data_IF_787100609454
#
_entry.id   IF_787100609454
#
_cell.length_a   1.000
_cell.length_b   1.000
_cell.length_c   1.000
_cell.angle_alpha   90.00
_cell.angle_beta   90.00
_cell.angle_gamma   90.00
#
_symmetry.space_group_name_H-M   'P 1'
#
loop_
_entity.id
_entity.type
_entity.pdbx_description
1 polymer ?
#
# COMPACT_ATOMS: atom_id res chain seq x y z
N UNK A 1 -5.52 66.97 49.51
CA UNK A 1 -4.72 67.44 48.85
C UNK A 1 -4.16 66.09 48.87
N UNK A 2 -4.43 64.52 47.74
CA UNK A 2 -3.51 63.31 47.94
C UNK A 2 -3.32 63.55 46.30
N UNK A 3 -2.16 63.33 45.70
CA UNK A 3 -1.07 62.99 44.82
C UNK A 3 -1.32 62.32 44.52
N UNK A 4 -1.65 61.12 43.10
CA UNK A 4 -1.75 59.92 42.50
C UNK A 4 -0.76 59.97 41.43
N UNK A 5 0.67 59.12 41.85
CA UNK A 5 1.54 58.12 41.14
C UNK A 5 1.23 57.31 40.58
N UNK A 6 0.76 57.24 39.01
CA UNK A 6 0.71 55.91 38.64
C UNK A 6 1.77 55.46 37.67
N UNK A 7 2.53 54.23 38.14
CA UNK A 7 3.67 53.29 38.16
C UNK A 7 3.29 52.23 37.08
N UNK A 8 3.81 52.76 35.90
CA UNK A 8 3.38 51.90 34.80
C UNK A 8 4.64 50.75 34.86
N UNK A 9 4.11 49.48 35.01
CA UNK A 9 4.38 48.03 34.37
C UNK A 9 4.75 47.80 32.88
N UNK A 10 5.90 48.11 32.28
CA UNK A 10 6.52 47.63 31.10
C UNK A 10 6.30 45.68 31.25
N UNK A 11 5.46 45.02 30.90
CA UNK A 11 5.80 43.60 31.00
C UNK A 11 6.25 43.79 29.80
N UNK A 12 7.82 43.11 29.33
CA UNK A 12 7.81 42.79 28.49
C UNK A 12 8.27 41.05 28.14
N UNK A 13 7.20 40.35 27.32
CA UNK A 13 6.73 39.22 26.70
C UNK A 13 8.25 38.73 26.02
N UNK A 14 9.38 38.16 26.70
CA UNK A 14 9.94 37.23 25.73
C UNK A 14 9.06 36.00 25.23
N UNK A 15 9.07 36.08 24.00
CA UNK A 15 8.44 35.25 23.28
C UNK A 15 9.30 34.21 22.69
N UNK A 16 9.78 33.38 23.64
CA UNK A 16 10.37 32.14 23.85
C UNK A 16 9.97 31.00 22.07
N UNK A 17 10.34 31.39 21.12
CA UNK A 17 9.92 30.63 19.99
C UNK A 17 10.43 29.13 20.30
N UNK A 18 9.89 28.10 20.93
CA UNK A 18 10.10 27.16 20.43
C UNK A 18 10.29 26.62 19.23
N UNK A 19 11.38 26.65 18.12
CA UNK A 19 11.74 25.83 17.04
C UNK A 19 11.65 24.05 17.27
N UNK A 20 10.43 23.80 17.12
CA UNK A 20 10.54 22.31 16.62
C UNK A 20 11.44 22.17 15.77
N UNK A 21 12.68 21.59 16.21
CA UNK A 21 13.43 20.75 14.90
C UNK A 21 12.91 19.60 14.66
N UNK A 22 11.95 19.24 14.17
CA UNK A 22 11.51 18.14 13.99
C UNK A 22 12.61 17.53 12.59
N UNK A 23 13.34 16.34 13.22
CA UNK A 23 14.68 15.90 12.55
C UNK A 23 14.38 15.46 11.32
N UNK A 24 14.62 16.27 10.28
CA UNK A 24 14.16 16.15 8.98
C UNK A 24 15.00 15.13 8.49
N UNK A 25 15.15 13.88 8.41
CA UNK A 25 15.75 13.06 7.96
C UNK A 25 16.09 12.77 6.48
N UNK A 26 17.17 13.28 6.36
CA UNK A 26 16.98 13.67 4.69
C UNK A 26 17.30 12.39 4.24
N UNK A 27 16.37 12.60 3.26
CA UNK A 27 16.80 11.60 1.77
C UNK A 27 17.80 11.45 1.43
N UNK A 28 17.73 10.27 1.26
CA UNK A 28 19.19 9.64 0.73
C UNK A 28 19.44 9.75 -0.54
N UNK A 29 21.14 10.19 -0.76
CA UNK A 29 21.19 10.82 -2.04
C UNK A 29 21.40 9.70 -3.05
N UNK A 30 21.08 8.62 -3.63
CA UNK A 30 20.43 7.45 -4.59
C UNK A 30 19.42 8.14 -4.85
N UNK A 31 18.42 8.60 -3.86
CA UNK A 31 17.30 8.78 -4.13
C UNK A 31 16.31 10.25 -5.39
N UNK A 32 16.16 9.92 -6.48
CA UNK A 32 15.56 11.12 -7.27
C UNK A 32 14.09 10.91 -7.11
N UNK A 33 13.75 11.67 -7.58
CA UNK A 33 11.87 12.04 -8.20
C UNK A 33 12.14 11.42 -9.71
N UNK A 34 11.44 10.16 -9.79
CA UNK A 34 11.09 9.97 -11.47
C UNK A 34 9.89 10.79 -12.04
N UNK A 35 8.70 10.73 -11.50
CA UNK A 35 7.60 11.38 -12.22
C UNK A 35 7.03 11.56 -10.68
N UNK A 36 5.69 12.79 -11.26
CA UNK A 36 5.00 13.32 -9.80
C UNK A 36 3.30 13.62 -10.88
N UNK A 37 2.37 13.99 -9.89
CA UNK A 37 0.76 13.96 -10.38
C UNK A 37 0.36 12.69 -9.97
N UNK A 38 0.37 11.99 -8.78
CA UNK A 38 -0.29 10.75 -8.82
C UNK A 38 -1.53 11.28 -7.63
N UNK A 39 -2.27 10.58 -7.59
CA UNK A 39 -3.28 10.17 -6.36
C UNK A 39 -3.02 9.24 -5.79
N UNK A 40 -2.55 8.78 -4.51
CA UNK A 40 -2.40 8.05 -3.30
C UNK A 40 -1.66 6.74 -4.38
N UNK A 41 -0.46 6.73 -4.90
CA UNK A 41 0.36 5.80 -6.07
C UNK A 41 0.82 4.67 -4.61
N UNK A 42 -0.03 3.49 -5.16
CA UNK A 42 -0.03 2.01 -5.04
C UNK A 42 0.89 1.16 -5.98
N UNK A 43 0.06 0.01 -5.68
CA UNK A 43 1.46 -0.83 -6.53
C UNK A 43 1.69 -0.42 -7.84
N UNK A 44 2.70 -0.72 -8.36
CA UNK A 44 3.91 -0.45 -9.85
C UNK A 44 4.03 -1.24 -10.58
N UNK A 45 4.40 -1.84 -11.57
CA UNK A 45 5.15 -2.93 -12.13
C UNK A 45 5.18 -2.45 -13.83
N UNK A 46 6.56 -2.56 -14.25
CA UNK A 46 6.91 -2.22 -15.83
C UNK A 46 6.23 -3.23 -16.56
N UNK A 47 5.97 -2.98 -17.76
CA UNK A 47 5.02 -3.38 -18.60
C UNK A 47 5.76 -3.79 -19.56
N UNK A 48 5.47 -4.90 -20.98
CA UNK A 48 6.60 -5.32 -21.57
C UNK A 48 6.89 -4.64 -22.44
N UNK A 49 6.28 -3.34 -22.82
CA UNK A 49 6.26 -2.34 -23.32
C UNK A 49 7.49 -1.57 -22.99
N UNK A 50 8.43 -1.69 -21.73
CA UNK A 50 9.30 -1.55 -21.21
C UNK A 50 8.69 0.33 -20.47
N UNK A 51 7.39 0.74 -20.22
CA UNK A 51 6.81 1.78 -19.51
C UNK A 51 6.11 1.19 -18.31
N UNK A 52 6.32 1.94 -17.23
CA UNK A 52 6.19 1.42 -15.47
C UNK A 52 4.70 2.22 -15.72
N UNK A 53 3.71 1.03 -15.47
CA UNK A 53 2.38 1.32 -14.77
C UNK A 53 2.18 1.62 -13.60
N UNK A 54 1.08 2.53 -13.09
CA UNK A 54 1.25 2.58 -11.66
C UNK A 54 -0.68 3.00 -10.82
N UNK A 55 -0.64 2.03 -10.30
CA UNK A 55 -2.37 2.22 -9.77
C UNK A 55 -2.12 3.05 -8.59
N UNK A 56 -2.97 3.89 -8.81
CA UNK A 56 -3.44 4.86 -8.04
C UNK A 56 -4.81 4.61 -7.00
N UNK A 57 -4.81 4.77 -5.46
CA UNK A 57 -6.01 4.71 -4.85
C UNK A 57 -7.09 5.74 -5.01
N UNK A 58 -6.60 6.81 -5.86
CA UNK A 58 -7.96 8.61 -6.10
C UNK A 58 -7.46 8.70 -4.91
N UNK A 59 -8.97 9.48 -4.90
CA UNK A 59 -8.92 10.84 -3.99
C UNK A 59 -10.28 10.44 -2.94
N UNK A 60 -10.80 8.96 -2.86
CA UNK A 60 -12.17 8.95 -2.01
C UNK A 60 -13.34 9.42 -2.79
N UNK A 61 -14.09 9.64 -2.07
CA UNK A 61 -15.56 10.39 -2.39
C UNK A 61 -16.58 10.46 -1.46
N UNK A 62 -17.67 10.95 -1.09
CA UNK A 62 -18.61 11.49 -0.06
C UNK A 62 -20.21 10.50 -0.36
N UNK A 63 -20.07 8.99 -1.37
CA UNK A 63 -21.08 8.10 -1.29
C UNK A 63 -21.18 7.58 -0.10
N UNK A 64 -22.00 7.44 0.25
CA UNK A 64 -22.18 6.71 2.07
C UNK A 64 -23.03 5.70 1.71
N UNK A 65 -23.56 4.35 2.03
CA UNK A 65 -24.01 3.07 2.23
C UNK A 65 -24.41 3.06 4.08
N UNK A 66 -24.11 3.96 4.93
CA UNK A 66 -24.79 3.23 6.15
C UNK A 66 -26.33 3.35 5.93
N UNK A 67 -26.66 1.85 6.93
CA UNK A 67 -27.95 2.26 6.89
C UNK A 67 -28.20 1.03 5.53
N UNK A 68 -27.90 0.79 4.59
CA UNK A 68 -28.01 -0.08 3.04
C UNK A 68 -27.52 -1.02 3.34
N UNK A 69 -26.20 -1.54 4.12
CA UNK A 69 -25.52 -2.52 4.43
C UNK A 69 -24.41 -2.35 5.50
N UNK A 70 -23.75 -4.01 6.17
CA UNK A 70 -22.70 -4.18 6.99
C UNK A 70 -21.65 -2.63 6.73
N UNK A 71 -21.47 -1.82 7.67
CA UNK A 71 -20.22 -1.15 7.72
C UNK A 71 -18.88 -1.41 8.34
N UNK A 72 -17.90 -1.14 8.26
CA UNK A 72 -16.51 -1.27 8.83
C UNK A 72 -16.56 -0.45 9.98
N UNK A 73 -16.06 -0.61 11.10
CA UNK A 73 -16.83 -0.55 12.45
C UNK A 73 -15.73 0.88 12.90
N UNK A 74 -16.26 1.52 13.54
CA UNK A 74 -15.36 2.64 13.99
C UNK A 74 -13.99 2.37 14.74
N UNK A 75 -13.52 3.36 14.78
CA UNK A 75 -12.86 4.02 14.16
C UNK A 75 -12.59 4.13 12.90
N UNK A 76 -12.17 3.04 12.22
CA UNK A 76 -12.11 3.02 10.68
C UNK A 76 -13.16 3.50 9.75
N UNK A 77 -14.01 2.94 9.78
CA UNK A 77 -15.19 2.85 9.05
C UNK A 77 -16.32 4.02 10.07
N UNK A 78 -17.78 4.44 9.41
CA UNK A 78 -17.76 4.04 8.44
C UNK A 78 -16.79 5.01 7.10
N UNK A 79 -16.97 4.09 6.03
CA UNK A 79 -16.35 4.45 4.72
C UNK A 79 -17.10 5.42 3.77
N UNK A 80 -16.70 6.39 3.21
CA UNK A 80 -16.89 6.70 1.76
C UNK A 80 -16.62 6.79 0.93
N UNK A 81 -17.12 6.38 -0.20
CA UNK A 81 -16.71 6.30 -1.43
C UNK A 81 -17.35 6.89 -2.74
N UNK A 82 -16.39 7.08 -4.10
CA UNK A 82 -16.50 8.05 -4.86
C UNK A 82 -15.78 6.58 -6.13
N UNK A 83 -15.56 7.91 -7.51
CA UNK A 83 -14.83 6.94 -8.51
C UNK A 83 -13.90 7.88 -9.42
N UNK A 84 -12.53 8.14 -8.52
CA UNK A 84 -11.47 8.42 -8.57
C UNK A 84 -10.01 7.99 -8.97
N UNK A 85 -10.44 6.56 -8.64
CA UNK A 85 -9.30 5.75 -8.84
C UNK A 85 -9.07 5.46 -10.02
N UNK A 86 -7.11 5.43 -10.21
CA UNK A 86 -6.77 5.50 -11.75
C UNK A 86 -5.35 4.59 -11.82
N UNK A 87 -5.55 4.14 -13.12
CA UNK A 87 -4.15 3.67 -13.61
C UNK A 87 -3.19 4.52 -14.35
N UNK A 88 -2.00 4.75 -14.12
CA UNK A 88 -0.82 5.69 -14.89
C UNK A 88 0.15 5.01 -15.16
N UNK A 89 0.63 4.91 -16.49
CA UNK A 89 1.50 4.84 -17.52
C UNK A 89 2.58 6.09 -17.54
N UNK A 90 3.42 5.86 -17.34
CA UNK A 90 5.07 6.24 -16.84
C UNK A 90 6.03 6.34 -17.69
N UNK A 91 6.41 6.82 -18.92
CA UNK A 91 7.46 6.29 -19.90
C UNK A 91 9.04 6.61 -19.45
N UNK A 92 9.75 6.04 -19.68
CA UNK A 92 11.35 6.17 -19.57
C UNK A 92 11.36 7.34 -19.16
N UNK A 93 11.18 8.64 -20.38
CA UNK A 93 11.14 10.11 -20.12
C UNK A 93 10.67 10.35 -18.48
N UNK A 94 9.95 9.65 -17.80
CA UNK A 94 8.78 10.44 -16.68
C UNK A 94 7.53 11.03 -17.06
N UNK A 95 6.94 10.92 -18.62
CA UNK A 95 5.83 11.44 -19.01
C UNK A 95 4.91 10.75 -18.49
N UNK A 96 3.78 11.11 -17.66
CA UNK A 96 2.96 10.45 -17.27
C UNK A 96 1.68 10.56 -18.47
N UNK A 97 1.30 9.90 -18.18
CA UNK A 97 -0.31 9.45 -19.38
C UNK A 97 -1.23 8.88 -18.11
N UNK A 98 -2.70 8.84 -18.71
CA UNK A 98 -3.80 8.24 -17.76
C UNK A 98 -4.13 6.40 -18.64
N UNK A 99 -4.26 5.21 -18.31
CA UNK A 99 -4.27 4.38 -19.10
C UNK A 99 -6.07 4.53 -18.81
N UNK A 100 -6.62 3.98 -17.53
CA UNK A 100 -7.64 4.27 -16.87
C UNK A 100 -8.19 4.68 -15.67
N UNK A 101 -9.30 5.61 -16.04
CA UNK A 101 -10.24 6.60 -14.96
C UNK A 101 -11.55 6.20 -14.47
N UNK A 102 -11.71 7.27 -13.41
CA UNK A 102 -12.88 6.35 -12.72
C UNK A 102 -13.25 4.85 -12.43
N UNK A 103 -12.55 4.35 -11.49
CA UNK A 103 -12.40 3.46 -10.91
C UNK A 103 -12.81 3.67 -9.25
N UNK A 104 -13.25 2.86 -8.46
CA UNK A 104 -13.69 2.72 -7.77
C UNK A 104 -12.82 3.16 -6.37
N UNK A 105 -12.81 4.18 -5.36
CA UNK A 105 -11.98 4.73 -4.52
C UNK A 105 -13.12 5.27 -3.68
N UNK A 106 -12.02 4.59 -2.55
CA UNK A 106 -13.03 5.03 -0.77
C UNK A 106 -11.93 5.84 0.15
N UNK A 107 -12.44 6.09 0.95
CA UNK A 107 -11.46 6.92 2.32
C UNK A 107 -12.04 6.10 3.37
N UNK A 108 -11.14 6.13 4.53
CA UNK A 108 -11.88 5.54 5.96
C UNK A 108 -11.70 6.89 6.92
N UNK A 109 -12.89 7.28 7.83
CA UNK A 109 -13.30 8.00 8.28
C UNK A 109 -12.69 9.39 8.87
N UNK A 110 -12.58 10.17 9.23
CA UNK A 110 -11.67 11.18 9.64
C UNK A 110 -11.21 10.99 11.02
N UNK A 111 -11.64 9.89 11.80
CA UNK A 111 -10.79 9.87 13.10
C UNK A 111 -9.89 8.92 12.27
N UNK A 112 -10.03 7.83 11.58
CA UNK A 112 -8.31 7.16 11.31
C UNK A 112 -7.50 7.83 10.24
N UNK A 113 -8.36 9.36 9.86
CA UNK A 113 -7.56 10.06 9.10
C UNK A 113 -7.41 10.09 7.42
N UNK A 114 -8.62 9.43 7.01
CA UNK A 114 -9.29 9.71 5.70
C UNK A 114 -8.64 9.10 4.51
N UNK A 115 -7.57 7.98 5.27
CA UNK A 115 -7.01 7.04 4.19
C UNK A 115 -7.26 6.26 2.94
N UNK A 116 -7.15 6.33 1.70
CA UNK A 116 -7.63 6.08 0.62
C UNK A 116 -7.03 5.24 0.59
N UNK A 117 -7.88 3.97 -0.22
CA UNK A 117 -8.17 2.73 -1.24
C UNK A 117 -8.46 2.76 -2.31
N UNK A 118 -8.30 2.41 -3.25
CA UNK A 118 -9.36 2.01 -4.38
C UNK A 118 -8.25 1.34 -5.55
N UNK A 119 -7.43 1.20 -6.47
CA UNK A 119 -6.45 0.29 -7.17
C UNK A 119 -5.56 0.05 -6.68
N UNK A 120 -5.14 -1.00 -6.01
CA UNK A 120 -4.16 -1.37 -5.01
C UNK A 120 -3.17 -1.77 -5.24
N UNK A 121 -2.74 -2.32 -6.75
CA UNK A 121 -2.15 -2.89 -7.40
C UNK A 121 -2.40 -3.42 -9.08
N UNK A 122 -1.03 -3.78 -9.71
CA UNK A 122 -1.06 -3.78 -10.96
C UNK A 122 -0.23 -4.93 -11.57
N UNK A 123 -0.54 -6.13 -12.34
CA UNK A 123 0.20 -6.95 -12.95
C UNK A 123 -0.17 -7.30 -14.62
N UNK A 124 0.87 -7.75 -15.24
CA UNK A 124 0.77 -8.48 -16.48
C UNK A 124 1.07 -10.00 -16.68
N UNK A 125 -0.04 -10.45 -17.20
CA UNK A 125 0.05 -11.62 -17.37
C UNK A 125 -0.29 -11.71 -18.85
N UNK A 126 1.57 -12.33 -19.37
CA UNK A 126 1.58 -12.11 -20.95
C UNK A 126 1.60 -10.77 -21.02
N UNK A 127 0.86 -10.07 -22.34
CA UNK A 127 0.96 -8.81 -22.59
C UNK A 127 -0.48 -8.31 -21.81
N UNK A 128 -1.60 -8.66 -20.91
CA UNK A 128 -2.00 -8.48 -20.78
C UNK A 128 -2.09 -7.49 -19.38
N UNK A 129 -2.40 -6.43 -19.05
CA UNK A 129 -3.17 -6.01 -18.23
C UNK A 129 -4.02 -6.19 -17.06
N UNK A 130 -3.51 -6.63 -15.89
CA UNK A 130 -4.62 -6.79 -15.03
C UNK A 130 -4.43 -5.79 -13.72
N UNK A 131 -5.48 -5.18 -12.80
CA UNK A 131 -5.26 -4.66 -11.67
C UNK A 131 -6.29 -5.26 -10.63
N UNK A 132 -6.10 -4.80 -9.49
CA UNK A 132 -6.51 -5.23 -8.37
C UNK A 132 -7.09 -4.07 -7.56
N UNK A 133 -8.33 -4.90 -7.75
CA UNK A 133 -9.47 -3.40 -7.07
C UNK A 133 -9.49 -3.70 -5.77
N UNK A 134 -9.31 -2.54 -4.89
CA UNK A 134 -9.68 -2.58 -3.20
C UNK A 134 -10.69 -1.31 -2.97
N UNK A 135 -11.05 -0.37 -3.71
CA UNK A 135 -11.69 0.93 -3.32
C UNK A 135 -13.18 0.66 -3.22
N UNK A 136 -13.84 -0.51 -4.00
CA UNK A 136 -14.94 -1.13 -4.19
C UNK A 136 -15.99 -1.78 -3.08
N UNK A 137 -17.03 -1.56 -3.27
CA UNK A 137 -18.08 -2.32 -2.25
C UNK A 137 -19.44 -1.73 -1.47
N UNK A 138 -20.13 -2.05 -1.23
CA UNK A 138 -21.27 -1.29 -0.09
C UNK A 138 -21.15 -0.89 0.98
N UNK A 139 -19.74 -1.95 1.92
CA UNK A 139 -19.29 -1.26 3.06
C UNK A 139 -18.35 -0.37 2.77
N UNK A 140 -17.50 0.30 1.41
CA UNK A 140 -16.94 1.56 1.30
C UNK A 140 -17.05 2.30 0.44
N UNK A 141 -18.88 2.59 0.46
CA UNK A 141 -19.21 3.43 0.28
C UNK A 141 -20.07 3.52 -0.97
N UNK A 142 -19.80 2.52 -1.99
CA UNK A 142 -20.46 1.92 -3.40
C UNK A 142 -21.21 0.71 -2.98
N UNK A 143 -22.48 0.76 -3.14
CA UNK A 143 -23.45 -0.31 -3.33
C UNK A 143 -23.53 -0.72 -4.54
N UNK A 144 -23.29 -1.98 -5.15
CA UNK A 144 -23.41 -2.67 -6.22
C UNK A 144 -21.90 -2.79 -7.24
N UNK A 145 -20.57 -2.32 -6.32
CA UNK A 145 -19.45 -2.63 -6.54
C UNK A 145 -18.76 -3.75 -5.81
N UNK A 146 -17.55 -4.42 -6.41
CA UNK A 146 -17.29 -5.43 -5.82
C UNK A 146 -15.90 -5.03 -6.08
N UNK A 147 -14.83 -5.57 -4.71
CA UNK A 147 -13.39 -5.51 -4.88
C UNK A 147 -13.13 -7.27 -5.68
N UNK A 148 -11.99 -7.05 -6.50
CA UNK A 148 -11.71 -8.09 -7.32
C UNK A 148 -10.63 -8.05 -8.50
N UNK A 149 -10.28 -8.29 -9.62
CA UNK A 149 -9.39 -8.33 -10.54
C UNK A 149 -10.23 -7.70 -11.64
N UNK A 150 -9.68 -6.90 -12.14
CA UNK A 150 -10.17 -6.04 -13.29
C UNK A 150 -9.03 -6.37 -14.61
N UNK A 151 -9.45 -7.19 -16.08
CA UNK A 151 -8.35 -6.90 -16.97
C UNK A 151 -9.21 -5.50 -17.60
N UNK A 152 -7.68 -4.89 -18.03
CA UNK A 152 -7.77 -3.81 -18.21
C UNK A 152 -8.02 -4.07 -20.31
N UNK A 153 -8.44 -3.60 -21.33
CA UNK A 153 -8.72 -3.77 -22.40
C UNK A 153 -8.52 -2.76 -23.17
N UNK A 154 -7.63 -3.25 -24.46
CA UNK A 154 -6.94 -2.38 -25.12
C UNK A 154 -7.63 -0.54 -25.47
N UNK A 155 -9.08 -0.51 -25.41
CA UNK A 155 -9.75 0.38 -25.53
C UNK A 155 -9.86 1.59 -24.10
N UNK A 156 -9.10 1.02 -23.46
CA UNK A 156 -9.08 1.45 -21.91
C UNK A 156 -10.32 1.28 -20.56
N UNK A 157 -11.42 0.43 -21.57
CA UNK A 157 -12.20 -0.27 -20.61
C UNK A 157 -11.79 -1.06 -19.93
N UNK A 158 -12.43 -1.29 -18.55
CA UNK A 158 -12.42 -2.67 -17.80
C UNK A 158 -13.51 -3.59 -17.83
N UNK A 159 -12.87 -4.76 -17.71
CA UNK A 159 -13.94 -6.37 -17.27
C UNK A 159 -13.47 -6.92 -15.82
N UNK A 160 -14.63 -7.00 -15.40
CA UNK A 160 -14.20 -8.13 -13.89
C UNK A 160 -13.94 -9.61 -14.08
N UNK A 161 -12.52 -9.91 -14.05
CA UNK A 161 -12.56 -11.41 -14.70
C UNK A 161 -12.74 -12.44 -13.16
N UNK A 162 -12.57 -11.75 -11.75
CA UNK A 162 -12.32 -12.28 -10.33
C UNK A 162 -13.15 -11.75 -9.75
N UNK A 163 -14.38 -11.78 -8.91
CA UNK A 163 -15.11 -11.24 -7.80
C UNK A 163 -14.48 -11.46 -6.62
N UNK A 164 -13.39 -10.61 -6.03
CA UNK A 164 -12.63 -11.52 -4.65
C UNK A 164 -13.63 -11.04 -3.44
N UNK A 165 -14.84 -10.03 -3.38
CA UNK A 165 -15.53 -9.70 -2.18
C UNK A 165 -16.46 -11.07 -2.04
N UNK A 166 -16.89 -11.36 -3.40
CA UNK A 166 -17.55 -12.25 -3.49
C UNK A 166 -17.05 -13.53 -2.65
N UNK A 167 -16.27 -13.88 -3.66
CA UNK A 167 -15.33 -15.37 -3.00
C UNK A 167 -15.10 -15.12 -1.59
N UNK A 168 -14.37 -13.97 -0.85
CA UNK A 168 -13.88 -13.64 0.78
C UNK A 168 -15.12 -14.06 1.55
N UNK A 169 -16.89 -13.70 0.98
CA UNK A 169 -17.87 -13.78 1.97
C UNK A 169 -18.07 -15.53 2.25
N UNK A 170 -18.04 -16.39 1.03
CA UNK A 170 -18.18 -17.32 0.93
C UNK A 170 -17.22 -18.12 1.38
N UNK A 171 -16.02 -17.95 1.62
CA UNK A 171 -15.07 -18.45 1.77
C UNK A 171 -14.62 -17.86 3.46
N UNK A 172 -14.62 -17.87 4.50
CA UNK A 172 -14.36 -16.81 5.40
C UNK A 172 -13.01 -17.65 5.76
N UNK A 173 -12.36 -16.45 6.71
CA UNK A 173 -10.66 -17.18 7.12
C UNK A 173 -10.95 -17.91 8.58
N UNK A 174 -10.34 -18.50 8.82
CA UNK A 174 -10.45 -19.45 10.18
C UNK A 174 -10.81 -18.42 11.28
N UNK A 175 -10.13 -17.10 11.56
CA UNK A 175 -9.73 -16.73 12.69
C UNK A 175 -9.75 -14.88 11.72
N UNK A 176 -11.37 -14.75 11.62
CA UNK A 176 -11.49 -13.44 11.44
C UNK A 176 -10.88 -12.46 12.42
N UNK A 177 -10.49 -11.08 12.31
CA UNK A 177 -10.97 -10.03 12.86
C UNK A 177 -11.88 -9.64 13.31
N UNK A 178 -12.52 -9.45 14.92
CA UNK A 178 -14.12 -8.41 14.39
C UNK A 178 -13.79 -7.00 14.78
N UNK A 179 -12.55 -6.82 14.97
CA UNK A 179 -12.10 -4.96 15.16
C UNK A 179 -12.15 -4.50 13.94
N UNK A 180 -11.76 -5.14 12.99
CA UNK A 180 -10.89 -4.98 11.30
C UNK A 180 -11.45 -5.98 10.70
N UNK A 181 -13.03 -5.66 10.39
CA UNK A 181 -14.23 -6.05 10.10
C UNK A 181 -14.53 -5.57 8.73
N UNK A 182 -14.05 -6.05 7.65
CA UNK A 182 -13.77 -5.64 6.37
C UNK A 182 -15.19 -6.38 5.31
N UNK A 183 -16.08 -6.27 4.94
CA UNK A 183 -16.98 -7.27 4.54
C UNK A 183 -16.99 -7.09 2.98
N UNK A 184 -16.31 -6.58 2.70
CA UNK A 184 -16.30 -6.43 0.97
C UNK A 184 -14.66 -6.87 0.27
N UNK A 185 -13.76 -7.06 1.89
CA UNK A 185 -12.40 -6.78 1.68
C UNK A 185 -11.61 -6.07 1.17
N UNK A 186 -9.92 -5.64 1.95
CA UNK A 186 -9.23 -4.96 1.15
C UNK A 186 -8.14 -4.94 0.74
N UNK A 187 -7.65 -5.82 -0.46
CA UNK A 187 -6.75 -6.07 -1.35
C UNK A 187 -5.62 -4.99 -1.04
N UNK A 188 -3.97 -5.83 -1.02
CA UNK A 188 -2.96 -4.90 -0.84
C UNK A 188 -2.29 -4.94 -1.88
N UNK A 189 -1.55 -5.82 -2.38
CA UNK A 189 -0.76 -6.27 -3.02
C UNK A 189 -0.62 -7.59 -3.87
N UNK A 190 -0.42 -7.85 -5.38
CA UNK A 190 -0.32 -9.10 -6.25
C UNK A 190 0.97 -8.90 -6.92
N UNK A 191 1.27 -10.37 -7.01
CA UNK A 191 1.89 -11.07 -8.18
C UNK A 191 1.77 -12.08 -8.89
N UNK A 192 2.31 -11.38 -10.62
CA UNK A 192 2.42 -12.72 -11.35
C UNK A 192 3.01 -13.95 -11.37
N UNK A 193 2.60 -15.09 -11.34
CA UNK A 193 3.57 -16.25 -11.32
C UNK A 193 3.08 -17.21 -11.98
N UNK A 194 3.70 -17.61 -13.19
CA UNK A 194 2.99 -18.91 -14.32
C UNK A 194 1.99 -18.63 -14.77
N UNK A 195 1.39 -17.34 -15.13
CA UNK A 195 0.26 -16.90 -15.64
C UNK A 195 -1.02 -16.96 -14.83
N UNK A 196 -1.05 -17.06 -13.53
CA UNK A 196 -1.80 -17.18 -12.30
C UNK A 196 -1.58 -15.37 -11.16
N UNK A 197 -2.26 -14.96 -11.10
CA UNK A 197 -2.17 -13.94 -9.84
C UNK A 197 -2.17 -14.38 -8.58
N UNK A 198 -1.68 -13.87 -7.81
CA UNK A 198 -1.33 -14.11 -6.50
C UNK A 198 -1.64 -12.48 -5.71
N UNK A 199 -2.85 -12.87 -5.24
CA UNK A 199 -3.14 -11.43 -3.82
C UNK A 199 -3.41 -11.48 -2.62
N UNK A 200 -2.66 -10.78 -2.16
CA UNK A 200 -2.71 -10.82 -0.43
C UNK A 200 -3.59 -9.89 0.30
N UNK A 201 -4.54 -10.45 0.71
CA UNK A 201 -5.65 -9.36 1.87
C UNK A 201 -5.41 -9.21 3.25
N UNK A 202 -5.05 -8.07 3.74
CA UNK A 202 -4.78 -7.60 4.56
C UNK A 202 -5.57 -8.05 5.70
N UNK A 203 -6.56 -7.85 6.04
CA UNK A 203 -7.40 -7.66 6.93
C UNK A 203 -8.01 -8.95 7.44
N UNK A 204 -8.28 -10.06 6.88
CA UNK A 204 -8.67 -11.13 6.80
C UNK A 204 -7.40 -12.06 7.40
N UNK A 205 -6.43 -11.47 6.63
CA UNK A 205 -5.13 -12.26 6.23
C UNK A 205 -4.99 -13.96 5.67
N UNK A 206 -5.29 -13.44 3.86
CA UNK A 206 -4.91 -14.62 3.24
C UNK A 206 -4.59 -14.17 1.84
N UNK A 207 -2.86 -15.26 1.01
CA UNK A 207 -2.88 -15.54 0.23
C UNK A 207 -3.72 -16.07 -0.72
N UNK A 208 -4.42 -15.54 -2.08
CA UNK A 208 -5.66 -16.14 -2.96
C UNK A 208 -4.87 -16.10 -4.17
N UNK A 209 -4.74 -17.36 -4.97
CA UNK A 209 -4.85 -17.29 -6.30
C UNK A 209 -5.62 -17.77 -7.11
N UNK A 210 -5.36 -16.28 -8.02
CA UNK A 210 -6.71 -16.19 -9.10
C UNK A 210 -6.02 -16.57 -10.78
N UNK A 211 -6.65 -17.61 -11.50
CA UNK A 211 -7.01 -18.08 -12.38
C UNK A 211 -7.76 -16.88 -13.38
N UNK A 212 -7.30 -15.93 -14.30
CA UNK A 212 -8.42 -14.76 -14.37
C UNK A 212 -9.16 -15.49 -15.84
N UNK A 213 -10.52 -15.00 -15.25
CA UNK A 213 -11.71 -15.69 -16.36
C UNK A 213 -12.15 -17.24 -15.45
N UNK A 214 -11.38 -17.97 -14.61
CA UNK A 214 -11.49 -19.51 -14.49
C UNK A 214 -12.18 -19.41 -12.65
N UNK A 215 -11.29 -19.37 -11.62
CA UNK A 215 -11.48 -19.45 -10.31
C UNK A 215 -10.90 -18.91 -9.86
N UNK A 216 -11.25 -18.80 -8.13
CA UNK A 216 -10.15 -18.44 -7.07
C UNK A 216 -9.98 -19.44 -6.01
N UNK A 217 -8.84 -19.70 -5.93
CA UNK A 217 -8.61 -20.37 -4.81
C UNK A 217 -7.43 -19.56 -3.24
N UNK A 218 -7.96 -19.83 -2.34
CA UNK A 218 -6.95 -19.48 -0.99
C UNK A 218 -5.76 -20.50 -0.99
N UNK A 219 -4.65 -20.18 -1.07
CA UNK A 219 -2.94 -20.74 -1.18
C UNK A 219 -3.27 -20.76 0.29
N UNK A 220 -3.15 -20.05 1.33
CA UNK A 220 -3.17 -19.60 2.67
C UNK A 220 -3.84 -18.93 3.38
N UNK A 221 -4.12 -19.47 4.13
CA UNK A 221 -5.29 -18.87 5.32
C UNK A 221 -4.00 -18.05 6.45
N UNK A 222 -3.52 -17.13 6.39
CA UNK A 222 -2.58 -16.38 7.57
C UNK A 222 -3.17 -16.73 8.67
N UNK A 223 -4.62 -16.00 8.94
CA UNK A 223 -4.66 -15.87 9.93
C UNK A 223 -5.01 -16.97 10.86
N UNK A 224 -5.21 -18.08 10.60
CA UNK A 224 -5.05 -19.05 10.98
C UNK A 224 -3.84 -19.67 11.85
N UNK A 225 -2.45 -19.09 11.01
CA UNK A 225 -1.48 -19.19 11.50
C UNK A 225 -0.82 -18.46 12.36
N UNK A 226 -0.99 -17.29 12.39
CA UNK A 226 -0.47 -15.98 12.88
C UNK A 226 -1.15 -15.05 13.62
N UNK A 227 -2.51 -15.20 13.43
CA UNK A 227 -3.22 -14.12 14.17
C UNK A 227 -3.56 -13.08 12.96
N UNK A 228 -3.98 -11.71 13.28
CA UNK A 228 -3.97 -10.77 12.57
C UNK A 228 -2.85 -9.96 12.60
N UNK A 229 -2.27 -9.83 11.57
CA UNK A 229 -0.86 -9.33 11.37
C UNK A 229 -0.61 -8.27 10.56
N UNK A 230 -1.82 -8.33 9.11
CA UNK A 230 -2.09 -7.16 8.57
C UNK A 230 -0.77 -7.71 7.32
N UNK A 231 -1.04 -8.86 6.69
CA UNK A 231 0.14 -9.20 5.89
C UNK A 231 -0.66 -8.03 4.22
N UNK A 232 0.66 -7.42 3.90
CA UNK A 232 0.42 -6.36 2.87
C UNK A 232 1.09 -6.83 1.56
N UNK A 233 2.51 -7.17 1.79
CA UNK A 233 4.00 -7.20 0.38
C UNK A 233 3.48 -8.75 0.35
N UNK A 234 3.40 -9.24 -0.91
CA UNK A 234 3.77 -10.46 -2.20
C UNK A 234 5.27 -9.63 -2.57
N UNK A 235 5.66 -10.73 -2.85
CA UNK A 235 6.63 -11.14 -3.86
C UNK A 235 7.03 -12.86 -4.00
N UNK A 236 7.22 -12.96 -5.23
CA UNK A 236 8.00 -14.80 -6.06
C UNK A 236 9.35 -14.44 -6.34
N UNK A 237 10.17 -15.45 -5.48
CA UNK A 237 11.36 -15.82 -5.95
C UNK A 237 11.78 -16.83 -6.82
N UNK A 238 10.65 -17.26 -7.68
CA UNK A 238 10.58 -18.72 -8.81
C UNK A 238 10.47 -19.77 -8.20
N UNK A 239 10.14 -20.04 -6.70
CA UNK A 239 9.92 -21.61 -6.36
C UNK A 239 8.61 -21.14 -5.41
N UNK A 240 8.75 -20.32 -4.28
CA UNK A 240 7.87 -19.44 -3.09
C UNK A 240 7.47 -18.08 -3.28
N UNK A 241 6.54 -18.07 -2.50
CA UNK A 241 6.01 -16.69 -1.70
C UNK A 241 6.75 -16.17 -0.88
N UNK A 242 6.88 -14.96 -0.79
CA UNK A 242 7.54 -14.04 0.30
C UNK A 242 6.32 -12.91 0.54
N UNK A 243 5.97 -13.05 2.08
CA UNK A 243 4.95 -11.73 2.12
C UNK A 243 5.25 -11.16 3.87
N UNK A 244 5.09 -9.59 3.56
CA UNK A 244 5.64 -9.41 4.88
C UNK A 244 4.51 -8.74 5.42
N UNK A 245 3.87 -8.04 6.57
CA UNK A 245 3.14 -7.90 7.20
C UNK A 245 3.22 -6.07 7.57
N UNK A 246 2.30 -5.70 7.85
CA UNK A 246 2.31 -3.93 7.92
C UNK A 246 2.39 -4.20 10.27
N UNK A 247 1.60 -5.06 10.36
CA UNK A 247 1.36 -4.94 11.84
C UNK A 247 -0.26 -3.96 12.19
N UNK A 248 -0.35 -4.29 13.09
CA UNK A 248 -1.50 -3.82 14.01
C UNK A 248 -1.50 -2.10 14.92
N UNK A 249 -1.76 -1.46 14.09
CA UNK A 249 -1.89 -0.19 14.85
C UNK A 249 -2.21 0.26 16.42
N UNK A 250 -1.74 0.81 17.10
CA UNK A 250 -0.08 1.03 16.91
C UNK A 250 1.03 0.55 16.66
N UNK A 251 1.78 0.31 15.63
CA UNK A 251 2.82 -0.40 15.33
C UNK A 251 3.86 -0.67 16.23
N UNK A 252 4.41 -1.86 16.61
CA UNK A 252 5.16 -2.01 17.53
C UNK A 252 6.48 -1.92 16.82
N UNK A 253 7.99 -0.93 16.59
CA UNK A 253 9.03 -1.38 15.80
C UNK A 253 9.52 -2.69 16.30
N UNK A 254 10.43 -3.10 15.11
CA UNK A 254 10.39 -4.46 14.94
C UNK A 254 9.61 -5.26 14.77
N UNK A 255 8.23 -5.41 15.34
CA UNK A 255 7.28 -6.66 15.30
C UNK A 255 6.94 -7.12 13.63
N UNK A 256 6.83 -6.43 12.73
CA UNK A 256 6.73 -6.83 10.97
C UNK A 256 8.13 -7.80 11.11
N UNK A 257 7.41 -8.73 9.58
CA UNK A 257 8.21 -9.67 10.14
C UNK A 257 7.64 -10.44 8.21
N UNK A 258 8.94 -11.32 7.65
CA UNK A 258 8.80 -11.92 6.29
C UNK A 258 8.48 -13.49 6.62
N UNK A 259 7.62 -13.69 5.94
CA UNK A 259 6.82 -15.19 6.02
C UNK A 259 6.99 -15.65 4.66
N UNK A 260 7.85 -16.98 4.60
CA UNK A 260 7.97 -17.47 3.10
C UNK A 260 6.65 -18.50 3.34
N UNK A 261 5.77 -18.59 1.73
CA UNK A 261 4.53 -19.60 1.85
C UNK A 261 5.26 -20.35 0.37
N UNK A 262 4.96 -21.62 0.50
CA UNK A 262 5.16 -22.61 -0.66
C UNK A 262 3.69 -22.55 -1.63
N UNK A 263 3.90 -23.11 -2.89
CA UNK A 263 2.73 -23.15 -3.13
C UNK A 263 1.53 -24.21 -3.23
N UNK A 264 1.59 -24.86 -1.77
CA UNK A 264 1.21 -25.98 -1.10
C UNK A 264 0.57 -25.26 0.43
N UNK A 265 0.55 -23.97 0.41
CA UNK A 265 0.12 -23.21 1.46
C UNK A 265 1.41 -23.52 2.84
N UNK A 266 1.83 -23.92 2.76
CA UNK A 266 3.10 -24.44 3.91
C UNK A 266 3.77 -22.68 4.26
N UNK A 267 3.29 -22.01 5.80
CA UNK A 267 3.73 -21.00 5.85
C UNK A 267 5.20 -21.13 6.91
N UNK A 268 6.13 -20.23 6.67
CA UNK A 268 7.26 -20.46 7.77
C UNK A 268 7.95 -18.91 7.84
N UNK A 269 8.08 -18.43 9.33
CA UNK A 269 8.97 -16.62 9.16
C UNK A 269 9.82 -17.24 8.95
N UNK A 270 10.33 -16.41 7.98
CA UNK A 270 12.00 -16.52 7.84
C UNK A 270 12.91 -15.39 8.07
N UNK A 271 12.08 -13.81 8.33
CA UNK A 271 13.09 -12.69 8.62
C UNK A 271 12.42 -11.88 9.18
N UNK A 272 12.71 -11.17 10.77
CA UNK A 272 12.14 -10.78 11.27
C UNK A 272 12.72 -9.55 12.01
N UNK A 273 12.46 -8.71 13.32
CA UNK A 273 12.86 -7.23 13.58
C UNK A 273 12.47 -6.23 12.03
N UNK A 274 11.74 -6.26 11.55
CA UNK A 274 10.96 -5.71 10.67
C UNK A 274 10.01 -4.37 11.25
N UNK A 275 9.45 -3.51 10.49
CA UNK A 275 8.74 -2.61 10.89
C UNK A 275 7.89 -2.47 9.31
N UNK A 276 6.49 -2.33 9.64
CA UNK A 276 5.66 -1.28 8.50
C UNK A 276 6.15 -2.41 7.33
N UNK A 277 6.45 -3.01 6.82
CA UNK A 277 6.15 -3.75 5.37
C UNK A 277 5.17 -3.45 4.39
N UNK A 278 5.56 -3.08 3.23
CA UNK A 278 4.95 -1.96 2.52
C UNK A 278 5.32 -2.43 1.23
N UNK A 279 6.42 -3.14 1.32
CA UNK A 279 6.53 -3.63 0.07
C UNK A 279 7.87 -4.93 -0.06
N UNK A 280 7.54 -5.88 -1.01
CA UNK A 280 9.07 -6.76 -1.28
C UNK A 280 9.32 -7.08 -2.70
N UNK A 281 10.43 -7.21 -3.07
CA UNK A 281 10.87 -7.12 -4.33
C UNK A 281 12.09 -8.07 -3.92
N UNK A 282 12.40 -9.14 -5.54
CA UNK A 282 13.80 -9.49 -5.53
C UNK A 282 14.76 -8.68 -6.85
N UNK A 283 15.60 -8.66 -6.75
CA UNK A 283 16.67 -8.24 -7.70
C UNK A 283 17.32 -9.47 -8.83
N UNK A 284 17.55 -9.00 -9.67
CA UNK A 284 18.63 -10.31 -10.92
C UNK A 284 18.48 -11.64 -9.89
N UNK A 285 19.59 -11.08 -8.85
CA UNK A 285 20.67 -11.70 -8.22
C UNK A 285 20.09 -13.15 -7.51
N UNK A 286 18.60 -12.63 -7.14
CA UNK A 286 17.75 -13.21 -6.08
C UNK A 286 17.97 -13.21 -4.57
N UNK A 287 18.29 -11.45 -4.26
CA UNK A 287 18.17 -11.20 -3.26
C UNK A 287 16.75 -10.45 -2.90
N UNK A 288 16.70 -10.00 -1.60
CA UNK A 288 15.20 -10.06 -0.80
C UNK A 288 15.21 -8.10 -0.30
N UNK A 289 14.89 -7.50 -1.20
CA UNK A 289 14.22 -5.93 -0.79
C UNK A 289 13.38 -6.05 -0.02
N UNK A 290 13.29 -5.17 0.67
CA UNK A 290 12.02 -4.99 1.93
C UNK A 290 11.71 -3.39 1.93
N UNK A 291 10.34 -2.90 1.59
CA UNK A 291 9.97 -1.62 2.05
C UNK A 291 9.43 -1.23 3.19
N UNK A 292 9.98 -0.20 3.93
CA UNK A 292 9.27 0.08 5.09
C UNK A 292 8.34 1.12 4.88
N UNK A 293 6.85 1.71 5.53
CA UNK A 293 6.31 2.95 5.23
C UNK A 293 7.11 3.58 6.09
N UNK A 294 7.33 3.11 7.93
CA UNK A 294 7.51 4.09 8.62
C UNK A 294 8.97 2.88 9.14
N UNK A 295 9.98 3.43 10.36
CA UNK A 295 10.68 2.61 11.19
C UNK A 295 9.93 3.68 12.07
N UNK A 296 11.01 3.32 13.92
CA UNK A 296 10.51 3.60 15.00
C UNK A 296 9.72 4.91 14.94
N UNK A 297 8.51 4.59 14.52
CA UNK A 297 7.23 5.21 14.86
C UNK A 297 6.45 4.14 14.67
N UNK A 298 4.85 4.77 15.56
CA UNK A 298 3.97 3.83 15.80
C UNK A 298 2.95 4.59 14.99
N UNK A 299 3.04 5.05 14.41
CA UNK A 299 2.31 5.50 12.62
C UNK A 299 2.81 5.85 11.83
N UNK A 300 2.47 5.65 10.73
CA UNK A 300 3.02 5.81 9.20
C UNK A 300 3.16 7.30 9.28
N UNK A 301 4.67 7.62 8.80
CA UNK A 301 4.97 9.10 9.51
C UNK A 301 5.91 9.32 8.53
N UNK A 302 5.76 10.87 7.54
CA UNK A 302 6.44 11.70 6.44
C UNK A 302 8.00 11.22 7.04
N UNK A 303 8.65 10.99 5.49
CA UNK A 303 10.41 10.81 5.87
C UNK A 303 11.17 10.04 6.76
N UNK A 304 10.23 9.00 7.14
CA UNK A 304 10.78 7.48 8.17
C UNK A 304 10.98 6.58 7.45
N UNK A 305 10.08 6.69 5.88
CA UNK A 305 10.45 5.32 5.33
C UNK A 305 11.41 4.62 4.69
N UNK A 306 11.75 3.12 4.72
CA UNK A 306 13.71 2.99 4.41
C UNK A 306 13.27 1.53 3.64
N UNK A 307 14.32 1.31 2.68
CA UNK A 307 14.30 0.55 1.86
C UNK A 307 15.82 -0.42 2.43
N UNK A 308 15.47 -1.56 2.90
CA UNK A 308 16.24 -2.55 3.21
C UNK A 308 16.52 -3.84 2.74
N UNK A 309 17.85 -4.16 2.51
CA UNK A 309 18.49 -5.55 2.28
C UNK A 309 18.98 -6.57 2.75
N UNK A 310 17.87 -7.44 2.76
CA UNK A 310 18.13 -8.97 2.95
C UNK A 310 19.78 -9.78 2.52
N UNK A 311 20.75 -9.50 3.54
CA UNK A 311 22.14 -9.85 3.69
C UNK A 311 22.73 -11.08 4.22
N UNK A 312 21.23 -11.89 4.68
CA UNK A 312 21.33 -12.99 5.77
C UNK A 312 20.63 -13.20 6.58
N UNK A 313 20.36 -13.80 7.89
CA UNK A 313 19.63 -14.13 8.72
C UNK A 313 19.17 -13.17 9.62
N UNK A 314 18.34 -12.31 9.64
CA UNK A 314 17.91 -11.03 10.25
C UNK A 314 18.92 -10.18 10.20
N UNK A 315 19.99 -10.05 8.89
CA UNK A 315 20.60 -9.05 8.84
C UNK A 315 20.55 -8.18 7.83
N UNK A 316 19.90 -6.83 7.53
CA UNK A 316 19.88 -5.99 7.07
C UNK A 316 20.64 -4.94 6.58
N UNK A 317 20.67 -4.65 5.14
CA UNK A 317 21.69 -3.13 4.65
C UNK A 317 20.74 -2.55 4.63
N UNK A 318 20.72 -0.92 4.91
CA UNK A 318 20.06 0.08 4.44
C UNK A 318 20.62 0.36 2.87
N UNK A 319 19.32 0.69 1.85
CA UNK A 319 19.57 0.77 0.92
C UNK A 319 19.21 2.63 0.50
N UNK A 320 18.25 3.06 1.05
CA UNK A 320 17.57 4.49 1.04
C UNK A 320 16.62 4.70 2.38
N UNK A 321 16.78 5.56 2.83
CA UNK A 321 15.75 6.16 3.63
C UNK A 321 15.45 7.77 3.33
N UNK A 322 14.43 7.68 4.36
CA UNK A 322 13.58 9.36 4.01
C UNK A 322 12.48 9.59 3.03
N UNK A 323 12.28 8.43 2.91
CA UNK A 323 11.31 8.36 2.17
C UNK A 323 9.73 8.48 2.79
N UNK A 324 8.59 9.25 2.01
CA UNK A 324 7.45 9.47 2.79
C UNK A 324 6.21 8.74 2.26
N UNK A 325 5.58 8.57 3.56
CA UNK A 325 4.87 7.50 3.25
C UNK A 325 4.92 6.29 2.16
N UNK A 326 5.65 5.73 1.86
CA UNK A 326 5.81 4.97 0.62
C UNK A 326 4.80 4.18 0.41
N UNK A 327 4.28 3.16 -0.49
CA UNK A 327 3.39 1.72 -0.16
C UNK A 327 4.17 0.75 -1.11
N UNK A 328 4.55 1.20 -2.69
CA UNK A 328 4.58 -0.16 -3.12
C UNK A 328 6.39 0.25 -3.70
N UNK A 329 6.93 -1.15 -4.32
CA UNK A 329 8.32 -0.97 -4.74
C UNK A 329 8.01 -2.40 -6.05
N UNK A 330 8.95 -2.02 -7.12
CA UNK A 330 9.54 -3.02 -8.25
C UNK A 330 10.54 -2.38 -8.80
N UNK A 331 11.44 -3.29 -9.36
CA UNK A 331 12.81 -2.97 -10.00
C UNK A 331 12.30 -2.78 -11.28
N UNK A 332 13.32 -1.61 -11.99
CA UNK A 332 13.30 -1.38 -13.29
C UNK A 332 13.98 -2.48 -14.55
N UNK A 333 14.03 -1.99 -15.31
CA UNK A 333 15.10 -3.16 -16.36
C UNK A 333 16.11 -2.64 -16.21
N UNK A 334 16.09 -1.52 -15.51
CA UNK A 334 18.01 -0.94 -15.41
C UNK A 334 18.50 -0.88 -13.97
N UNK A 335 18.10 -2.34 -13.31
CA UNK A 335 18.21 -2.85 -11.96
C UNK A 335 18.29 -1.41 -10.80
N UNK A 336 17.16 -0.68 -11.07
CA UNK A 336 16.98 0.31 -9.74
C UNK A 336 15.38 -0.15 -9.42
N UNK A 337 15.65 0.59 -8.02
CA UNK A 337 14.32 0.40 -7.56
C UNK A 337 13.42 1.48 -8.03
N UNK A 338 12.11 1.17 -8.21
CA UNK A 338 11.01 2.63 -8.24
C UNK A 338 10.10 2.38 -7.24
N UNK A 339 9.58 3.44 -6.71
CA UNK A 339 8.71 3.07 -4.86
C UNK A 339 7.93 4.40 -5.28
N UNK A 340 6.60 4.36 -5.04
CA UNK A 340 5.38 5.00 -4.78
C UNK A 340 5.48 5.40 -3.42
N UNK A 341 5.34 6.86 -3.47
CA UNK A 341 6.12 7.53 -2.80
C UNK A 341 4.58 8.71 -2.50
N UNK A 342 4.57 9.13 -1.08
CA UNK A 342 3.09 9.49 -0.36
C UNK A 342 1.27 8.98 -1.03
N UNK A 343 1.95 7.64 -0.73
CA UNK A 343 0.80 6.96 -1.52
C UNK A 343 -0.40 6.08 -0.11
N UNK A 344 0.27 6.66 0.91
CA UNK A 344 -0.58 6.17 2.05
C UNK A 344 -1.08 7.64 2.53
N UNK A 345 -2.20 8.07 3.45
CA UNK A 345 -2.80 8.49 4.27
C UNK A 345 -3.70 9.82 2.87
N UNK A 346 -4.48 11.50 3.53
CA UNK A 346 -4.84 11.96 2.81
C UNK A 346 -4.06 13.20 2.15
N UNK A 347 -2.85 12.68 1.26
CA UNK A 347 -2.11 13.93 0.72
C UNK A 347 -3.02 14.90 -0.26
N UNK A 348 -2.54 16.12 -0.74
CA UNK A 348 -3.32 16.79 -1.52
C UNK A 348 -3.28 15.85 -2.59
N UNK A 349 -4.24 16.07 -3.55
CA UNK A 349 -4.61 15.47 -4.72
C UNK A 349 -3.58 15.89 -5.81
N UNK A 350 -2.78 14.67 -6.72
CA UNK A 350 -1.92 15.20 -6.94
C UNK A 350 -0.46 15.28 -6.51
N UNK A 351 -0.10 14.87 -5.29
CA UNK A 351 0.76 14.90 -4.71
C UNK A 351 1.53 13.83 -4.21
N UNK A 352 1.24 12.48 -4.93
CA UNK A 352 2.27 11.37 -5.21
C UNK A 352 3.37 11.67 -5.64
N UNK A 353 4.31 10.84 -5.72
CA UNK A 353 5.38 10.56 -6.76
C UNK A 353 5.47 8.73 -6.36
N UNK A 354 6.63 8.90 -7.87
CA UNK A 354 7.37 7.66 -8.06
C UNK A 354 8.44 8.33 -8.12
N UNK A 355 9.24 7.11 -6.91
CA UNK A 355 11.03 7.74 -6.95
C UNK A 355 11.47 6.08 -7.64
N UNK A 356 13.33 7.28 -8.29
CA UNK A 356 14.06 6.10 -8.30
C UNK A 356 14.69 6.00 -7.82
N UNK A 357 15.45 4.83 -7.12
CA UNK A 357 16.47 4.59 -6.04
C UNK A 357 17.58 4.08 -6.97
N UNK A 358 18.72 4.49 -6.73
CA UNK A 358 19.93 3.84 -7.47
C UNK A 358 20.30 3.03 -6.52
N UNK A 359 20.49 1.53 -7.38
CA UNK A 359 20.90 0.60 -6.34
C UNK A 359 22.32 0.21 -6.29
N UNK A 360 23.24 0.64 -5.13
CA UNK A 360 24.72 0.54 -4.94
C UNK A 360 25.32 -1.32 -5.97
N UNK A 361 25.81 -0.75 -6.55
CA UNK A 361 26.48 -2.23 -7.46
C UNK A 361 27.67 -2.89 -5.95
N UNK A 362 27.51 -4.34 -6.27
CA UNK A 362 28.45 -4.37 -5.41
C UNK A 362 29.53 -5.29 -6.12
#
# INVERSE_FOLDING_TARGET
>A
MTRDWRVGKFCALLGIGLCLVQGLWAQSKNVSVFATGFNNPRGLKFGPDGDLYVSEGGAGGTTSTQGICPQVPSPVGPYTGGFTGRISKVTPAGTVTTVVDHLPSNETSAAQGNLVSGVADVAFVGHTLYALLAGAGCSHGLAGTHNGILRVNPDGSTTMVANLSHFLKHNPVANPNPGDFEPDGTWYSMVEAYGVLFAIEPNHGELDAIWPGAFIQRIADISRIQGHIVPTAVAFNGADFFVGNLDTFPIKDGSSKVMKITPRGELTTVYINLSDIVGLAFDKKGRLYVLENTSGNQYPTAGTGAILRVDGKNNYKEIATGLSLPTAMTFGPDGNLYVSNFGFGPPPVGAGQVLKVVVPAD
#
